data_IF_906079361487
#
_entry.id   IF_906079361487
#
_cell.length_a   1.000
_cell.length_b   1.000
_cell.length_c   1.000
_cell.angle_alpha   90.00
_cell.angle_beta   90.00
_cell.angle_gamma   90.00
#
_symmetry.space_group_name_H-M   'P 1'
#
loop_
_entity.id
_entity.type
_entity.pdbx_description
1 polymer ?
#
# COMPACT_ATOMS: atom_id res chain seq x y z
N UNK A 1 -9.75 2.10 26.51
CA UNK A 1 -8.96 1.96 25.05
C UNK A 1 -9.78 2.34 24.01
N UNK A 2 -9.52 3.06 22.97
CA UNK A 2 -10.62 3.82 22.23
C UNK A 2 -11.18 2.88 21.27
N UNK A 3 -12.30 2.85 20.98
CA UNK A 3 -13.43 1.71 20.48
C UNK A 3 -13.21 2.25 18.78
N UNK A 4 -12.64 1.66 17.91
CA UNK A 4 -11.94 2.09 16.95
C UNK A 4 -13.13 1.88 15.68
N UNK A 5 -14.38 0.81 15.78
CA UNK A 5 -15.40 1.56 15.17
C UNK A 5 -16.17 2.70 15.54
N UNK A 6 -16.44 2.91 16.88
CA UNK A 6 -16.67 3.76 17.26
C UNK A 6 -16.36 5.36 16.53
N UNK A 7 -15.27 5.12 16.26
CA UNK A 7 -14.03 6.32 16.17
C UNK A 7 -14.97 6.28 14.51
N UNK A 8 -14.71 5.44 13.75
CA UNK A 8 -14.52 5.18 12.55
C UNK A 8 -16.70 5.78 12.18
N UNK A 9 -17.49 5.32 12.66
CA UNK A 9 -18.85 5.71 12.95
C UNK A 9 -18.83 7.04 13.01
N UNK A 10 -18.19 7.78 13.90
CA UNK A 10 -18.20 9.93 14.03
C UNK A 10 -17.50 10.11 13.11
N UNK A 11 -16.25 9.05 12.51
CA UNK A 11 -15.86 9.97 11.33
C UNK A 11 -16.62 9.64 9.79
N UNK A 12 -17.00 8.92 9.73
CA UNK A 12 -18.37 8.29 8.26
C UNK A 12 -19.43 9.69 8.85
N UNK A 13 -20.17 9.26 9.87
CA UNK A 13 -21.02 10.53 10.45
C UNK A 13 -21.11 11.49 9.91
N UNK A 14 -19.85 12.43 10.98
CA UNK A 14 -19.24 13.78 10.27
C UNK A 14 -19.00 14.06 8.44
N UNK A 15 -18.67 12.78 7.94
CA UNK A 15 -18.74 12.99 6.22
C UNK A 15 -19.74 12.56 5.23
N UNK A 16 -20.91 12.02 6.15
CA UNK A 16 -21.72 11.46 5.20
C UNK A 16 -22.29 12.38 4.30
N UNK A 17 -22.82 13.81 4.60
CA UNK A 17 -22.82 15.22 3.71
C UNK A 17 -21.94 15.01 2.70
N UNK A 18 -21.08 14.95 2.40
CA UNK A 18 -19.60 15.26 1.51
C UNK A 18 -20.08 13.86 1.01
N UNK A 19 -19.86 12.46 1.44
CA UNK A 19 -19.93 11.46 0.66
C UNK A 19 -20.78 11.47 -0.81
N UNK A 20 -22.17 11.60 0.11
CA UNK A 20 -23.38 11.62 -0.79
C UNK A 20 -23.75 12.26 -1.59
N UNK A 21 -23.07 13.55 -1.66
CA UNK A 21 -22.81 14.52 -2.87
C UNK A 21 -22.21 13.66 -4.34
N UNK A 22 -20.70 13.29 -3.40
CA UNK A 22 -20.17 12.66 -5.02
C UNK A 22 -20.62 10.96 -4.77
N UNK A 23 -21.16 10.62 -4.23
CA UNK A 23 -21.71 8.76 -4.28
C UNK A 23 -21.70 8.30 -5.78
N UNK A 24 -22.83 9.28 -6.41
CA UNK A 24 -23.16 8.61 -7.68
C UNK A 24 -21.74 8.85 -8.81
N UNK A 25 -20.19 9.40 -8.29
CA UNK A 25 -19.06 8.94 -8.95
C UNK A 25 -18.46 8.08 -8.23
N UNK A 26 -18.22 6.78 -9.21
CA UNK A 26 -17.79 5.68 -8.70
C UNK A 26 -16.60 5.81 -7.96
N UNK A 27 -15.86 6.15 -8.96
CA UNK A 27 -14.23 6.22 -8.41
C UNK A 27 -13.99 7.14 -7.65
N UNK A 28 -14.37 8.82 -7.05
CA UNK A 28 -14.20 9.42 -6.17
C UNK A 28 -14.77 8.85 -4.47
N UNK A 29 -15.73 8.43 -4.95
CA UNK A 29 -16.72 7.71 -3.84
C UNK A 29 -15.77 6.29 -2.97
N UNK A 30 -14.99 5.41 -3.80
CA UNK A 30 -14.90 4.11 -3.37
C UNK A 30 -12.96 4.99 -2.71
N UNK A 31 -12.44 5.95 -3.49
CA UNK A 31 -11.10 6.51 -2.83
C UNK A 31 -11.25 6.99 -1.74
N UNK A 32 -12.31 8.21 -1.15
CA UNK A 32 -12.67 8.91 0.07
C UNK A 32 -12.96 7.83 1.00
N UNK A 33 -13.76 6.86 0.56
CA UNK A 33 -13.95 5.87 1.61
C UNK A 33 -13.70 5.17 2.44
N UNK A 34 -12.13 4.43 1.16
CA UNK A 34 -11.07 4.21 2.00
C UNK A 34 -10.02 4.23 2.54
N UNK A 35 -9.78 5.73 2.00
CA UNK A 35 -8.60 6.70 2.82
C UNK A 35 -8.92 7.08 3.99
N UNK A 36 -10.08 7.32 4.72
CA UNK A 36 -11.10 7.15 5.65
C UNK A 36 -10.89 6.11 6.57
N UNK A 37 -11.22 5.09 5.91
CA UNK A 37 -11.31 3.79 6.50
C UNK A 37 -9.59 3.27 7.10
N UNK A 38 -8.53 3.86 6.57
CA UNK A 38 -7.52 3.65 6.27
C UNK A 38 -6.67 4.11 7.58
N UNK A 39 -7.44 5.61 7.07
CA UNK A 39 -6.39 6.53 8.55
C UNK A 39 -6.43 5.84 9.49
N UNK A 40 -8.12 5.82 10.19
CA UNK A 40 -8.77 5.17 11.13
C UNK A 40 -7.66 3.85 11.53
N UNK A 41 -8.20 2.80 10.84
CA UNK A 41 -7.70 1.40 10.33
C UNK A 41 -5.91 1.77 10.01
N UNK A 42 -4.87 2.54 11.24
CA UNK A 42 -4.08 2.02 10.59
C UNK A 42 -3.26 0.84 11.10
N UNK A 43 -1.80 0.33 10.16
CA UNK A 43 -1.25 -0.91 10.90
C UNK A 43 -1.16 -1.59 12.17
N UNK A 44 -1.04 -0.68 13.09
CA UNK A 44 -0.96 -0.63 14.01
C UNK A 44 -2.50 -0.89 14.94
N UNK A 45 -3.50 -0.96 13.90
CA UNK A 45 -4.67 -1.20 14.60
C UNK A 45 -5.21 -2.12 14.22
N UNK A 46 -5.49 -2.25 12.95
CA UNK A 46 -6.26 -3.44 12.11
C UNK A 46 -5.97 -4.50 12.87
N UNK A 47 -5.26 -5.38 12.75
CA UNK A 47 -4.86 -6.99 13.22
C UNK A 47 -3.80 -6.58 14.34
N UNK A 48 -4.51 -8.27 14.75
CA UNK A 48 -3.78 -8.90 15.94
C UNK A 48 -2.11 -8.93 15.99
N UNK A 49 -1.60 -8.41 17.38
CA UNK A 49 0.27 -8.87 17.23
C UNK A 49 0.07 -10.73 17.00
N UNK A 50 -1.21 -11.54 16.61
CA UNK A 50 -0.66 -13.04 16.02
C UNK A 50 0.30 -13.38 14.62
N UNK A 51 0.03 -12.14 14.00
CA UNK A 51 0.35 -11.72 12.52
C UNK A 51 1.99 -11.02 12.26
N UNK A 52 2.53 -11.07 13.28
CA UNK A 52 4.11 -10.64 13.38
C UNK A 52 5.35 -11.28 12.37
N UNK A 53 4.98 -12.19 11.78
CA UNK A 53 6.05 -12.18 10.76
C UNK A 53 5.17 -12.07 9.44
N UNK A 54 3.94 -11.58 9.52
CA UNK A 54 3.76 -11.33 7.98
C UNK A 54 3.22 -9.68 7.96
N UNK A 55 4.36 -9.09 9.32
CA UNK A 55 3.91 -7.49 9.54
C UNK A 55 3.58 -6.77 7.94
N UNK A 56 4.10 -6.31 7.09
CA UNK A 56 3.93 -5.52 5.95
C UNK A 56 3.06 -6.10 5.59
N UNK A 57 2.51 -7.76 5.01
CA UNK A 57 1.19 -8.28 3.77
C UNK A 57 0.42 -8.08 5.17
N UNK A 58 0.13 -8.13 6.08
CA UNK A 58 -1.13 -7.92 7.38
C UNK A 58 -2.28 -6.50 6.69
N UNK A 59 -0.99 -5.50 6.73
CA UNK A 59 -2.00 -4.62 6.17
C UNK A 59 -2.09 -4.24 4.78
N UNK A 60 -1.13 -5.33 4.02
CA UNK A 60 -1.07 -4.46 2.59
C UNK A 60 -2.58 -5.96 2.06
N UNK A 61 -2.66 -6.94 2.31
CA UNK A 61 -4.11 -7.87 2.20
C UNK A 61 -5.64 -6.82 2.72
N UNK A 62 -5.20 -6.27 4.12
CA UNK A 62 -6.16 -5.63 4.69
C UNK A 62 -6.46 -4.32 3.35
N UNK A 63 -5.89 -3.64 2.96
CA UNK A 63 -6.06 -2.66 1.98
C UNK A 63 -6.60 -3.00 1.16
N UNK A 64 -5.66 -3.87 0.00
CA UNK A 64 -6.81 -4.71 -0.88
C UNK A 64 -8.03 -4.98 -0.88
N UNK A 65 -8.33 -5.79 0.39
CA UNK A 65 -9.55 -6.69 0.57
C UNK A 65 -10.46 -5.67 0.73
N UNK A 66 -10.44 -4.81 1.68
CA UNK A 66 -10.89 -3.60 2.09
C UNK A 66 -11.38 -2.60 0.71
N UNK A 67 -10.45 -1.89 -0.35
CA UNK A 67 -10.77 -1.71 -2.23
C UNK A 67 -11.89 -2.46 -2.46
N UNK A 68 -11.66 -3.76 -2.51
CA UNK A 68 -12.90 -4.50 -3.45
C UNK A 68 -14.31 -4.44 -2.72
N UNK A 69 -14.29 -4.63 -1.28
CA UNK A 69 -15.38 -4.61 -0.86
C UNK A 69 -16.45 -3.10 -0.45
N UNK A 70 -15.44 -2.02 -0.45
CA UNK A 70 -15.90 -0.96 -0.81
C UNK A 70 -16.24 -0.06 -2.34
N UNK A 71 -15.84 -1.04 -3.44
CA UNK A 71 -15.73 -0.87 -4.80
C UNK A 71 -16.83 -1.25 -5.09
N UNK A 72 -17.87 -1.96 -4.32
CA UNK A 72 -18.64 -2.98 -4.53
C UNK A 72 -19.84 -2.66 -3.58
N UNK A 73 -20.06 -1.16 -2.62
CA UNK A 73 -21.33 -0.81 -1.87
C UNK A 73 -21.73 -0.47 -3.36
N UNK A 74 -23.18 -0.49 -3.14
CA UNK A 74 -24.41 0.10 -3.95
C UNK A 74 -24.81 1.63 -3.02
N UNK A 75 -24.86 0.93 -1.74
CA UNK A 75 -25.86 2.03 -1.04
C UNK A 75 -24.85 2.78 0.15
N UNK A 76 -25.15 4.28 0.09
CA UNK A 76 -24.29 5.12 1.41
C UNK A 76 -24.78 4.82 2.46
N UNK A 77 -24.40 4.05 3.40
CA UNK A 77 -25.18 3.63 4.75
C UNK A 77 -24.12 3.24 5.72
N UNK A 78 -24.02 3.97 6.78
CA UNK A 78 -22.74 3.65 7.38
C UNK A 78 -22.99 2.02 8.04
N UNK A 79 -24.29 1.72 8.10
CA UNK A 79 -23.86 0.52 8.85
C UNK A 79 -23.38 -0.93 7.66
N UNK A 80 -23.91 -0.04 6.20
CA UNK A 80 -23.39 -0.73 5.04
C UNK A 80 -21.92 -1.37 5.17
N UNK A 81 -21.53 0.18 5.37
CA UNK A 81 -19.83 0.52 5.35
C UNK A 81 -19.48 -0.46 6.24
N UNK A 82 -19.55 0.38 7.52
CA UNK A 82 -18.70 -0.43 9.17
C UNK A 82 -18.87 -2.54 8.81
N UNK A 83 -20.17 -2.98 8.03
CA UNK A 83 -20.44 -4.31 7.64
C UNK A 83 -19.17 -4.61 6.93
N UNK A 84 -18.79 -3.77 5.67
CA UNK A 84 -17.91 -4.22 4.83
C UNK A 84 -16.89 -4.27 5.34
N UNK A 85 -16.19 -3.08 5.87
CA UNK A 85 -15.02 -2.81 6.99
C UNK A 85 -14.59 -4.05 7.77
N UNK A 86 -15.87 -4.44 8.26
CA UNK A 86 -15.31 -5.49 9.44
C UNK A 86 -15.46 -6.83 8.90
N UNK A 87 -16.02 -7.14 7.44
CA UNK A 87 -15.61 -8.52 6.70
C UNK A 87 -14.61 -8.22 6.29
N UNK A 88 -14.39 -6.87 5.40
CA UNK A 88 -12.24 -6.86 5.25
C UNK A 88 -11.41 -6.96 6.25
N UNK A 89 -11.51 -7.52 7.33
CA UNK A 89 -10.99 -7.40 8.47
C UNK A 89 -11.42 -9.00 8.42
N UNK A 90 -12.10 -9.66 8.58
CA UNK A 90 -12.30 -11.17 8.84
C UNK A 90 -11.75 -12.15 7.96
N UNK A 91 -11.48 -11.20 6.71
CA UNK A 91 -11.09 -12.48 5.44
C UNK A 91 -9.83 -11.68 5.20
N UNK A 92 -9.11 -10.82 5.37
CA UNK A 92 -7.42 -10.78 5.59
C UNK A 92 -7.34 -11.67 7.05
N UNK A 93 -7.95 -11.58 8.38
CA UNK A 93 -7.64 -12.46 9.10
C UNK A 93 -7.15 -14.53 8.88
N UNK A 94 -8.29 -14.29 8.05
CA UNK A 94 -8.88 -15.92 7.49
C UNK A 94 -7.41 -16.10 6.02
N UNK A 95 -7.27 -15.03 5.47
CA UNK A 95 -6.14 -15.25 4.77
C UNK A 95 -4.86 -15.68 5.24
N UNK A 96 -4.57 -14.85 6.34
CA UNK A 96 -3.28 -14.71 6.90
C UNK A 96 -3.12 -16.17 8.11
N UNK A 97 -4.38 -16.73 8.44
CA UNK A 97 -4.32 -17.96 9.03
C UNK A 97 -3.81 -18.85 8.06
N UNK A 98 -4.60 -19.27 6.92
CA UNK A 98 -4.16 -19.75 6.19
C UNK A 98 -2.81 -19.91 5.85
N UNK A 99 -2.01 -18.81 5.39
CA UNK A 99 -0.66 -18.89 5.08
C UNK A 99 0.14 -19.51 6.14
N UNK A 100 -0.34 -18.98 7.66
CA UNK A 100 0.11 -19.37 8.76
C UNK A 100 0.14 -21.12 8.78
N UNK A 101 -0.87 -21.79 8.10
CA UNK A 101 -1.44 -22.77 8.27
C UNK A 101 -0.30 -23.77 7.50
N UNK A 102 -0.20 -22.98 5.95
CA UNK A 102 0.95 -23.40 5.13
C UNK A 102 2.68 -23.38 5.84
N UNK A 103 2.78 -22.14 6.01
CA UNK A 103 3.78 -22.04 7.15
C UNK A 103 4.35 -23.18 7.78
N UNK A 104 3.51 -23.53 8.41
CA UNK A 104 3.43 -24.63 9.69
C UNK A 104 3.57 -26.41 9.29
N UNK A 105 3.15 -26.25 8.25
CA UNK A 105 3.29 -27.69 7.33
C UNK A 105 4.78 -28.07 6.59
N UNK A 106 5.74 -26.53 6.71
CA UNK A 106 7.56 -26.64 6.20
C UNK A 106 7.93 -27.24 6.75
N UNK A 107 9.13 -28.01 6.16
CA UNK A 107 9.51 -29.34 7.05
C UNK A 107 10.76 -28.81 7.88
N UNK A 108 11.12 -27.28 7.99
CA UNK A 108 12.12 -26.84 8.33
C UNK A 108 12.24 -24.99 8.72
N UNK A 109 12.59 -24.66 10.03
CA UNK A 109 12.51 -23.24 10.31
C UNK A 109 13.24 -22.56 8.60
N UNK A 110 14.64 -22.89 8.01
CA UNK A 110 14.60 -22.03 6.95
C UNK A 110 13.88 -22.37 5.90
N UNK A 111 13.14 -22.85 5.51
CA UNK A 111 11.81 -22.72 4.68
C UNK A 111 10.76 -22.12 5.03
N UNK A 112 10.27 -22.53 6.52
CA UNK A 112 9.38 -21.16 7.18
C UNK A 112 9.48 -19.84 6.92
N UNK A 113 10.83 -19.28 6.95
CA UNK A 113 11.64 -18.00 7.05
C UNK A 113 11.49 -17.78 5.75
N UNK A 114 11.90 -18.42 4.69
CA UNK A 114 12.33 -18.50 3.43
C UNK A 114 10.39 -17.85 2.86
N UNK A 115 9.37 -18.60 3.11
CA UNK A 115 8.24 -18.77 2.82
C UNK A 115 8.04 -16.92 3.40
N UNK A 116 8.03 -16.91 4.81
CA UNK A 116 7.87 -15.36 5.49
C UNK A 116 8.19 -14.04 4.68
N UNK A 117 9.32 -14.37 4.50
CA UNK A 117 10.59 -13.30 3.36
C UNK A 117 9.77 -13.06 2.13
N UNK A 118 9.48 -14.16 1.55
CA UNK A 118 8.52 -14.16 0.04
C UNK A 118 7.17 -13.59 0.09
N UNK A 119 6.22 -13.86 1.10
CA UNK A 119 5.56 -13.35 1.10
C UNK A 119 5.25 -11.87 1.79
N UNK A 120 5.91 -11.41 2.72
CA UNK A 120 6.59 -10.09 3.37
C UNK A 120 7.23 -8.92 2.21
N UNK A 121 7.69 -9.64 0.70
CA UNK A 121 8.58 -8.74 0.31
C UNK A 121 7.58 -8.77 -1.34
N UNK A 122 6.74 -9.23 -1.10
CA UNK A 122 5.93 -9.56 -2.65
C UNK A 122 5.10 -8.53 -2.64
N UNK A 123 4.06 -7.76 -1.66
CA UNK A 123 3.16 -7.47 -1.37
C UNK A 123 2.83 -6.02 -2.39
N UNK A 124 3.92 -5.55 -2.45
CA UNK A 124 3.78 -4.48 -3.93
C UNK A 124 3.38 -5.03 -5.31
N UNK A 125 3.60 -6.28 -5.49
CA UNK A 125 3.20 -7.14 -6.70
C UNK A 125 1.40 -7.03 -6.57
N UNK A 126 0.77 -7.15 -4.86
CA UNK A 126 -0.77 -6.66 -4.89
C UNK A 126 -1.02 -5.20 -5.02
N UNK A 127 -0.17 -4.47 -4.67
CA UNK A 127 -0.33 -2.68 -4.58
C UNK A 127 -0.50 -2.42 -6.09
N UNK A 128 0.12 -2.97 -7.27
CA UNK A 128 0.21 -2.44 -8.19
C UNK A 128 -0.68 -2.80 -9.23
N UNK A 129 -1.82 -4.19 -8.81
CA UNK A 129 -3.16 -4.03 -9.57
C UNK A 129 -4.36 -3.38 -9.04
N UNK A 130 -4.53 -2.63 -7.44
CA UNK A 130 -5.15 -2.06 -7.62
C UNK A 130 -5.13 -0.38 -7.43
N UNK A 131 -5.44 0.52 -8.44
CA UNK A 131 -5.47 1.59 -8.45
C UNK A 131 -5.39 2.63 -7.37
N UNK A 132 -6.62 1.92 -6.65
CA UNK A 132 -7.34 2.95 -5.25
C UNK A 132 -6.58 2.94 -4.12
N UNK A 133 -5.68 1.50 -4.13
CA UNK A 133 -4.83 1.40 -2.71
C UNK A 133 -3.48 2.42 -3.42
N UNK A 134 -2.86 2.27 -4.70
CA UNK A 134 -1.64 2.88 -5.05
C UNK A 134 -1.78 4.28 -5.21
N UNK A 135 -3.19 4.94 -5.52
CA UNK A 135 -3.60 6.20 -5.34
C UNK A 135 -3.71 6.84 -3.50
N UNK A 136 -4.00 5.89 -2.59
CA UNK A 136 -3.50 6.13 -1.38
C UNK A 136 -2.40 6.49 -1.41
N UNK A 137 -1.61 5.41 -1.21
CA UNK A 137 -0.07 5.79 -0.92
C UNK A 137 0.93 6.72 -1.85
N UNK A 138 0.52 7.44 -2.59
CA UNK A 138 1.07 8.49 -3.33
C UNK A 138 0.29 9.27 -2.81
N UNK A 139 -0.82 9.41 -2.61
CA UNK A 139 -1.92 10.99 -1.90
C UNK A 139 -0.78 10.81 -0.39
N UNK A 140 -0.66 9.89 0.53
CA UNK A 140 0.08 9.77 1.76
C UNK A 140 1.51 10.35 1.66
N UNK A 141 2.35 9.98 0.49
CA UNK A 141 3.33 10.25 0.22
C UNK A 141 3.57 11.83 -0.28
N UNK A 142 2.53 12.45 -0.86
CA UNK A 142 2.51 13.88 -1.65
C UNK A 142 2.18 14.53 0.00
N UNK A 143 1.32 14.25 0.52
CA UNK A 143 0.99 15.12 2.03
C UNK A 143 2.56 14.41 2.98
N UNK A 144 3.23 13.60 3.59
CA UNK A 144 4.28 13.69 3.95
C UNK A 144 4.81 14.48 3.60
N UNK A 145 5.25 14.95 2.41
CA UNK A 145 6.77 15.44 1.31
C UNK A 145 6.29 16.81 1.75
N UNK A 146 4.75 17.46 1.52
CA UNK A 146 4.39 18.85 1.60
C UNK A 146 4.51 19.38 2.83
N UNK A 147 4.10 18.43 3.92
CA UNK A 147 3.73 18.91 5.47
C UNK A 147 5.17 18.79 5.91
N UNK A 148 5.78 18.22 5.85
CA UNK A 148 7.54 18.17 6.48
C UNK A 148 8.48 19.24 5.58
N UNK A 149 7.56 19.62 4.55
CA UNK A 149 8.69 20.87 3.66
C UNK A 149 9.70 20.56 3.61
N UNK A 150 10.67 19.32 2.78
CA UNK A 150 11.85 19.30 2.73
C UNK A 150 12.72 20.11 1.72
N UNK A 151 13.83 21.06 1.85
CA UNK A 151 14.72 21.84 1.04
C UNK A 151 14.44 21.09 -0.10
N UNK A 152 14.21 21.78 -1.35
CA UNK A 152 14.01 20.82 -3.00
C UNK A 152 15.51 21.34 -3.32
N UNK A 153 16.00 20.53 -3.43
CA UNK A 153 17.47 20.35 -4.16
C UNK A 153 17.71 20.77 -4.90
N UNK A 154 18.34 22.06 -5.47
CA UNK A 154 18.86 23.18 -6.03
C UNK A 154 19.29 22.21 -7.83
N UNK A 155 19.53 20.74 -7.55
CA UNK A 155 19.66 19.88 -8.55
C UNK A 155 18.58 18.60 -9.06
N UNK A 156 17.44 19.39 -8.54
CA UNK A 156 16.29 18.46 -8.97
C UNK A 156 15.25 19.13 -10.29
N UNK A 157 16.80 18.85 -11.31
CA UNK A 157 16.13 18.45 -12.18
C UNK A 157 15.11 17.97 -13.05
N UNK A 158 14.01 18.25 -13.59
CA UNK A 158 12.56 16.78 -13.80
C UNK A 158 13.42 15.91 -14.62
N UNK A 159 13.98 16.96 -15.95
CA UNK A 159 14.52 16.00 -17.03
C UNK A 159 15.64 14.78 -16.80
N UNK A 160 16.23 14.98 -15.23
CA UNK A 160 17.13 14.11 -15.40
C UNK A 160 16.59 13.14 -13.72
N UNK A 161 15.46 13.69 -13.05
CA UNK A 161 14.62 12.97 -12.21
C UNK A 161 14.87 11.10 -12.65
N UNK A 162 14.28 10.74 -13.33
CA UNK A 162 14.98 9.37 -13.97
C UNK A 162 16.10 8.26 -14.00
N UNK A 163 16.76 9.44 -14.14
CA UNK A 163 18.34 8.57 -14.17
C UNK A 163 18.71 9.09 -13.00
N UNK A 164 18.61 9.96 -12.07
CA UNK A 164 18.83 9.42 -10.87
C UNK A 164 18.12 8.49 -9.50
N UNK A 165 16.68 8.56 -10.12
CA UNK A 165 16.11 7.51 -9.47
C UNK A 165 16.70 5.83 -9.61
N UNK A 166 17.18 5.65 -11.16
CA UNK A 166 17.84 4.28 -11.25
C UNK A 166 19.26 4.31 -10.44
N UNK A 167 20.26 6.17 -10.09
CA UNK A 167 21.01 5.40 -9.68
C UNK A 167 21.16 5.17 -7.91
N UNK A 168 22.47 4.96 -7.42
CA UNK A 168 22.04 4.60 -6.37
C UNK A 168 21.94 5.13 -5.41
N UNK A 169 21.96 4.72 -4.51
CA UNK A 169 21.68 5.37 -3.33
C UNK A 169 22.97 6.03 -2.58
N UNK A 170 23.37 6.55 -1.11
CA UNK A 170 24.57 7.45 -0.87
C UNK A 170 25.30 5.95 -0.55
N UNK A 171 24.65 4.89 0.46
CA UNK A 171 25.21 3.94 0.52
C UNK A 171 25.73 2.77 -0.50
N UNK A 172 25.18 3.23 -2.05
CA UNK A 172 26.08 2.19 -3.03
C UNK A 172 25.25 0.78 -3.23
N UNK A 173 24.63 0.61 -2.05
CA UNK A 173 24.03 -0.87 -1.76
C UNK A 173 23.12 -1.29 -3.02
N UNK A 174 22.34 -0.12 -2.51
CA UNK A 174 20.64 -0.47 -3.72
C UNK A 174 20.87 0.82 -4.61
N UNK A 175 19.93 0.65 -5.85
CA UNK A 175 19.33 2.15 -6.51
C UNK A 175 18.37 2.62 -5.70
N UNK A 176 17.88 4.03 -5.95
CA UNK A 176 17.00 4.78 -5.05
C UNK A 176 15.75 4.59 -5.67
N UNK A 177 15.16 3.90 -6.74
CA UNK A 177 13.92 3.26 -6.46
C UNK A 177 13.94 2.00 -5.55
N UNK A 178 14.85 1.09 -5.85
CA UNK A 178 14.92 0.07 -4.76
C UNK A 178 14.52 0.74 -3.45
N UNK A 179 15.03 1.58 -3.01
CA UNK A 179 14.75 2.35 -1.56
C UNK A 179 13.82 2.69 -1.34
N UNK A 180 12.90 3.45 -2.81
CA UNK A 180 11.32 4.23 -2.40
C UNK A 180 11.07 2.62 -2.23
N UNK A 181 10.76 2.15 -3.08
CA UNK A 181 9.89 1.03 -2.87
C UNK A 181 9.93 0.06 -1.70
N UNK A 182 11.04 0.00 -1.05
CA UNK A 182 11.21 -0.58 0.47
C UNK A 182 10.61 0.50 1.68
N UNK A 183 10.47 1.51 1.05
CA UNK A 183 9.96 2.73 1.90
C UNK A 183 8.80 2.59 1.77
N UNK A 184 7.76 2.92 0.48
CA UNK A 184 6.50 2.59 0.17
C UNK A 184 6.09 1.38 0.95
N UNK A 185 6.58 0.16 0.84
CA UNK A 185 6.39 -0.96 0.74
C UNK A 185 6.38 -1.31 2.62
N UNK A 186 7.32 -0.30 3.58
CA UNK A 186 7.27 -0.63 4.90
C UNK A 186 6.14 0.46 5.65
N UNK A 187 5.84 2.14 5.08
CA UNK A 187 5.38 2.67 5.50
C UNK A 187 4.00 3.60 4.50
N UNK A 188 4.30 2.94 3.43
CA UNK A 188 2.58 3.66 2.60
C UNK A 188 1.53 3.36 3.38
N UNK A 189 0.72 4.84 3.60
CA UNK A 189 -0.69 4.70 4.05
C UNK A 189 0.00 5.23 5.14
N UNK A 190 1.26 5.66 5.81
CA UNK A 190 1.62 5.95 7.32
C UNK A 190 3.03 6.34 7.23
N UNK A 191 3.38 7.76 6.09
CA UNK A 191 4.07 8.82 6.10
C UNK A 191 3.28 9.89 6.66
N UNK A 192 2.72 10.32 6.61
CA UNK A 192 1.90 11.14 6.68
C UNK A 192 0.79 10.92 7.63
N UNK A 193 -0.24 11.64 8.30
CA UNK A 193 -1.13 11.67 9.35
C UNK A 193 -2.53 12.60 9.65
N UNK A 194 -3.45 12.37 9.29
CA UNK A 194 -4.40 13.43 9.50
C UNK A 194 -4.78 13.94 10.91
N UNK A 195 -4.38 14.82 11.25
CA UNK A 195 -5.04 15.40 12.87
C UNK A 195 -6.89 15.78 12.21
N UNK A 196 -6.90 16.32 11.47
CA UNK A 196 -8.55 16.55 11.24
C UNK A 196 -8.82 16.98 9.33
N UNK A 197 -10.06 16.82 9.03
CA UNK A 197 -10.08 17.20 7.31
C UNK A 197 -9.35 18.17 6.94
N UNK A 198 -9.09 19.13 7.16
CA UNK A 198 -8.22 20.51 7.09
C UNK A 198 -6.50 19.99 7.11
N UNK A 199 -5.99 19.77 7.96
CA UNK A 199 -5.20 19.68 8.78
C UNK A 199 -4.14 17.77 8.53
N UNK A 200 -2.68 17.75 8.03
CA UNK A 200 -2.27 17.08 8.06
C UNK A 200 -0.70 17.34 8.03
N UNK A 201 -0.57 16.25 8.89
CA UNK A 201 1.23 16.35 9.55
C UNK A 201 1.77 15.26 9.24
N UNK A 202 3.13 15.16 8.32
CA UNK A 202 4.38 14.73 7.92
C UNK A 202 4.22 13.59 9.48
N UNK A 203 4.99 12.18 9.38
CA UNK A 203 5.04 11.04 10.27
C UNK A 203 6.77 11.25 9.61
N UNK A 204 7.51 11.38 8.67
CA UNK A 204 9.06 11.13 8.31
C UNK A 204 9.61 10.99 9.23
N UNK A 205 9.82 12.42 10.20
CA UNK A 205 10.72 12.57 11.65
C UNK A 205 10.61 11.23 12.58
N UNK A 206 9.57 10.73 12.63
CA UNK A 206 9.25 9.72 13.33
C UNK A 206 9.32 8.30 12.96
N UNK A 207 9.70 8.38 11.69
CA UNK A 207 10.13 6.68 10.45
C UNK A 207 11.76 6.99 10.43
N UNK A 208 12.77 5.56 10.37
CA UNK A 208 13.89 5.79 10.24
C UNK A 208 14.13 6.22 8.67
N UNK A 209 13.83 7.36 8.24
CA UNK A 209 13.74 7.98 7.08
C UNK A 209 14.95 8.89 6.59
N UNK A 210 15.75 8.53 6.13
CA UNK A 210 16.86 9.54 6.41
C UNK A 210 16.80 11.17 4.94
N UNK A 211 17.75 12.10 5.38
CA UNK A 211 18.09 12.74 4.14
C UNK A 211 17.85 12.49 2.62
N UNK A 212 18.62 11.17 2.68
CA UNK A 212 18.99 10.87 1.10
C UNK A 212 17.68 10.02 0.63
N UNK A 213 17.10 9.31 1.39
CA UNK A 213 16.06 8.76 1.56
C UNK A 213 14.66 9.76 0.97
N UNK A 214 14.83 10.76 1.99
CA UNK A 214 13.52 11.70 1.39
C UNK A 214 14.52 12.25 -0.08
N UNK A 215 15.21 12.46 -0.39
CA UNK A 215 15.47 13.20 -1.75
C UNK A 215 15.30 12.08 -2.36
N UNK A 216 15.00 10.52 -2.32
CA UNK A 216 14.75 9.36 -3.23
C UNK A 216 13.32 9.66 -3.60
N UNK A 217 12.70 9.86 -2.63
CA UNK A 217 11.46 10.22 -2.39
C UNK A 217 10.62 10.92 -3.39
N UNK A 218 11.47 12.77 -3.16
CA UNK A 218 11.53 13.88 -4.30
C UNK A 218 11.70 13.14 -5.21
N UNK A 219 12.53 13.03 -5.99
CA UNK A 219 12.84 12.19 -7.01
C UNK A 219 11.59 11.50 -8.13
N UNK A 220 11.64 10.21 -6.83
CA UNK A 220 10.02 9.25 -7.39
C UNK A 220 8.58 10.28 -7.49
N UNK A 221 8.45 11.55 -6.72
CA UNK A 221 7.42 11.88 -7.45
C UNK A 221 7.47 13.18 -8.66
N UNK A 222 8.97 13.23 -8.40
CA UNK A 222 9.13 14.17 -9.75
C UNK A 222 9.78 13.90 -11.17
N UNK A 223 9.69 12.21 -11.09
CA UNK A 223 9.87 11.58 -12.56
C UNK A 223 9.09 11.58 -13.80
N UNK A 224 9.04 11.78 -14.81
CA UNK A 224 8.07 12.33 -15.79
C UNK A 224 7.32 11.09 -16.05
N UNK A 225 6.90 10.10 -15.16
CA UNK A 225 6.33 9.10 -15.36
C UNK A 225 4.53 10.02 -15.84
N UNK A 226 3.75 9.22 -16.83
CA UNK A 226 2.36 9.58 -17.21
C UNK A 226 1.66 8.67 -16.14
N UNK A 227 2.76 7.46 -15.86
CA UNK A 227 1.91 6.11 -14.78
C UNK A 227 2.96 6.04 -13.64
N UNK A 228 3.54 6.66 -12.62
CA UNK A 228 4.68 6.14 -11.99
C UNK A 228 4.82 5.49 -11.23
N UNK A 229 4.00 4.34 -11.77
CA UNK A 229 4.29 2.86 -11.31
C UNK A 229 4.40 2.29 -12.63
N UNK A 230 4.28 2.83 -13.73
CA UNK A 230 4.71 1.86 -15.00
C UNK A 230 5.82 1.55 -14.64
N UNK A 231 7.02 1.99 -14.15
CA UNK A 231 8.22 1.39 -14.10
C UNK A 231 8.50 0.42 -12.84
N UNK A 232 7.69 0.57 -11.88
CA UNK A 232 7.17 -0.43 -11.03
C UNK A 232 6.68 -2.00 -11.59
N UNK A 233 5.66 -1.91 -12.36
CA UNK A 233 4.84 -2.64 -13.53
C UNK A 233 5.81 -2.84 -14.30
N UNK A 234 6.88 -2.19 -15.25
CA UNK A 234 7.68 -2.91 -15.96
C UNK A 234 8.85 -3.60 -15.72
N UNK A 235 9.75 -3.05 -14.33
CA UNK A 235 10.34 -3.65 -13.18
C UNK A 235 9.73 -5.38 -13.23
N UNK A 236 8.52 -5.39 -12.35
CA UNK A 236 7.71 -6.65 -12.28
C UNK A 236 7.49 -7.74 -13.69
N UNK A 237 7.05 -6.68 -14.81
CA UNK A 237 7.55 -7.38 -15.96
C UNK A 237 8.66 -8.03 -16.57
N UNK A 238 10.08 -7.19 -16.19
CA UNK A 238 11.24 -7.94 -16.61
C UNK A 238 11.63 -8.98 -15.46
N UNK A 239 11.50 -9.32 -14.65
CA UNK A 239 11.10 -10.48 -13.99
C UNK A 239 10.68 -11.80 -14.70
N UNK A 240 9.82 -11.62 -15.24
CA UNK A 240 9.04 -12.71 -15.76
C UNK A 240 10.20 -13.37 -17.33
N UNK A 241 10.63 -14.06 -17.46
CA UNK A 241 11.18 -14.60 -18.25
C UNK A 241 10.55 -14.86 -19.42
N UNK A 242 10.34 -14.21 -20.38
CA UNK A 242 9.46 -14.26 -21.82
C UNK A 242 9.88 -15.81 -22.71
N UNK A 243 9.44 -16.61 -22.71
CA UNK A 243 9.57 -17.58 -23.61
C UNK A 243 9.25 -16.89 -25.34
N UNK A 244 10.31 -17.12 -25.76
CA UNK A 244 10.46 -16.45 -27.39
C UNK A 244 9.51 -17.32 -28.01
N UNK A 245 9.07 -18.50 -27.51
CA UNK A 245 8.49 -19.40 -28.59
C UNK A 245 6.93 -19.72 -28.44
N UNK A 246 6.20 -18.79 -27.17
CA UNK A 246 4.83 -19.38 -27.31
C UNK A 246 4.12 -17.85 -26.86
N UNK A 247 4.43 -16.55 -27.05
CA UNK A 247 4.19 -15.35 -26.26
C UNK A 247 2.76 -15.55 -25.29
N UNK A 248 3.39 -16.27 -24.53
CA UNK A 248 2.75 -16.91 -23.07
C UNK A 248 3.92 -16.27 -21.98
N UNK A 249 3.35 -15.22 -21.24
CA UNK A 249 4.00 -14.80 -20.20
C UNK A 249 3.94 -16.19 -18.74
N UNK A 250 4.83 -17.40 -18.92
CA UNK A 250 4.45 -18.17 -18.27
C UNK A 250 5.42 -17.40 -16.37
N UNK A 251 4.91 -17.57 -15.65
CA UNK A 251 4.59 -17.07 -14.32
C UNK A 251 4.43 -17.99 -13.64
N UNK A 252 4.82 -18.97 -12.92
CA UNK A 252 4.94 -19.94 -11.77
C UNK A 252 4.18 -19.32 -10.30
N UNK A 253 5.08 -17.83 -10.16
CA UNK A 253 5.22 -17.03 -8.85
C UNK A 253 3.48 -16.27 -9.58
N UNK A 254 3.54 -15.50 -10.78
CA UNK A 254 1.71 -15.02 -10.57
C UNK A 254 0.74 -15.85 -10.49
N UNK A 255 0.91 -17.09 -10.95
CA UNK A 255 -0.11 -18.11 -10.92
C UNK A 255 -0.49 -18.78 -8.91
N UNK A 256 0.98 -18.66 -8.59
CA UNK A 256 0.93 -18.75 -6.87
C UNK A 256 -0.01 -18.00 -6.45
N UNK A 257 0.24 -16.85 -6.49
CA UNK A 257 -0.03 -15.29 -5.94
C UNK A 257 -1.55 -14.92 -6.51
N UNK A 258 -1.86 -15.24 -7.43
CA UNK A 258 -3.22 -14.90 -7.98
C UNK A 258 -4.35 -16.06 -7.59
N UNK A 259 -3.63 -17.40 -7.10
CA UNK A 259 -3.80 -18.31 -6.61
C UNK A 259 -4.66 -18.39 -5.43
N UNK A 260 -3.91 -17.55 -4.50
CA UNK A 260 -3.45 -17.35 -3.08
C UNK A 260 -4.65 -16.27 -2.44
N UNK A 261 -4.97 -15.63 -3.01
CA UNK A 261 -5.59 -14.19 -2.74
C UNK A 261 -6.49 -13.51 -3.64
N UNK A 262 -6.71 -14.15 -5.04
CA UNK A 262 -8.14 -14.34 -5.84
C UNK A 262 -8.99 -15.00 -6.34
N UNK A 263 -8.63 -16.23 -5.62
CA UNK A 263 -9.61 -17.48 -6.23
C UNK A 263 -10.74 -17.47 -5.06
N UNK A 264 -11.81 -16.52 -4.59
CA UNK A 264 -11.98 -16.58 -3.63
C UNK A 264 -14.00 -15.79 -4.46
#
# INVERSE_FOLDING_TARGET
>A
MINIEEKLRETINMSMDEISRYFNLPMFKSFTLINMVLDIYRQEYVLHDKYHAFKNLKYTTFRVILSQYIEKIQICDIEVIIGEVNRAIRTTEAILDALEAVANELPCINSKEAFYNLMGNNHLFMLSKYETVLAYIIDDLINALKSHNPPVPAKLNISDADAKLFAHAKDKKITRIERVIEILTQHGGGLSYRINYNEIVSNLDKLDISPDDIYSLQLFLSAKHKNRFKVIRDMQESVFVKDEKKSITHSSFSQIFTGFFFSF
#
